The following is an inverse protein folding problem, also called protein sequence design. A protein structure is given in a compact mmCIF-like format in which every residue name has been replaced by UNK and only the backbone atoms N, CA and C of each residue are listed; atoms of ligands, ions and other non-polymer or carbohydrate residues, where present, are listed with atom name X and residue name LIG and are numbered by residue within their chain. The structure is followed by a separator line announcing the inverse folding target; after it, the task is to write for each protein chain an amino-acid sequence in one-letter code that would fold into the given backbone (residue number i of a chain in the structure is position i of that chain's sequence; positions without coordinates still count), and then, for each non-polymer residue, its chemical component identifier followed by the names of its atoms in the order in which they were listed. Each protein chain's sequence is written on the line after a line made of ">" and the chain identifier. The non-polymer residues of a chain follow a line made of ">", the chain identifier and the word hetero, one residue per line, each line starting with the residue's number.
data_IF_486797953045
#
_entry.id   IF_486797953045
#
_cell.length_a   1.000
_cell.length_b   1.000
_cell.length_c   1.000
_cell.angle_alpha   90.00
_cell.angle_beta   90.00
_cell.angle_gamma   90.00
#
_symmetry.space_group_name_H-M   'P 1'
#
loop_
_entity.id
_entity.type
_entity.pdbx_description
1 polymer ?
#
# COMPACT_ATOMS: atom_id res chain seq x y z
N UNK A 1 -1.60 2.70 5.83
CA UNK A 1 -0.82 1.58 5.20
C UNK A 1 0.00 2.79 3.83
N UNK A 2 -0.20 4.15 3.54
CA UNK A 2 0.29 4.18 2.36
C UNK A 2 1.74 4.55 2.41
N UNK A 3 2.06 5.18 3.27
CA UNK A 3 3.46 5.55 3.72
C UNK A 3 4.47 4.46 4.41
N UNK A 4 3.98 3.51 4.63
CA UNK A 4 4.90 2.48 5.13
C UNK A 4 5.93 2.00 4.50
N UNK A 5 6.02 1.88 2.69
CA UNK A 5 7.22 1.45 2.19
C UNK A 5 8.10 2.51 1.98
N UNK A 6 7.68 3.75 2.42
CA UNK A 6 8.64 5.22 2.33
C UNK A 6 9.76 5.09 3.72
N UNK A 7 8.25 4.98 4.82
CA UNK A 7 9.26 4.78 6.36
C UNK A 7 9.67 3.26 6.50
N UNK A 8 9.42 2.47 6.12
CA UNK A 8 10.60 1.33 6.19
C UNK A 8 11.81 1.22 5.57
N UNK A 9 11.72 2.23 4.17
CA UNK A 9 13.31 2.82 3.49
C UNK A 9 13.73 3.25 4.62
N UNK A 10 13.40 4.47 5.16
CA UNK A 10 13.87 5.68 6.13
C UNK A 10 14.63 4.78 7.36
N UNK A 11 13.88 3.21 7.73
CA UNK A 11 14.29 2.59 8.52
C UNK A 11 15.65 2.08 8.10
N UNK A 12 16.44 1.76 6.82
CA UNK A 12 17.40 1.35 6.56
C UNK A 12 16.61 -0.41 6.28
N UNK A 13 15.58 -0.60 6.22
CA UNK A 13 15.27 -1.74 6.10
C UNK A 13 15.20 -2.29 4.11
N UNK A 14 15.86 -3.31 3.86
CA UNK A 14 16.29 -3.84 2.83
C UNK A 14 14.77 -3.78 1.66
N UNK A 15 15.55 -3.50 0.32
CA UNK A 15 14.36 -3.13 -0.67
C UNK A 15 13.51 -4.47 -1.00
N UNK A 16 13.77 -5.82 -1.32
CA UNK A 16 13.23 -6.67 -0.80
C UNK A 16 11.72 -6.71 0.71
N UNK A 17 12.54 -6.78 1.42
CA UNK A 17 11.51 -6.90 2.58
C UNK A 17 10.40 -5.76 2.41
N UNK A 18 11.00 -4.89 2.26
CA UNK A 18 9.88 -3.40 1.99
C UNK A 18 9.05 -4.00 1.15
N UNK A 19 9.29 -4.38 -0.09
CA UNK A 19 8.64 -5.56 -0.77
C UNK A 19 7.24 -6.50 -0.80
N UNK A 20 7.84 -7.25 -0.23
CA UNK A 20 7.13 -8.28 0.61
C UNK A 20 6.13 -7.69 1.50
N UNK A 21 6.56 -6.59 2.59
CA UNK A 21 5.89 -6.76 3.33
C UNK A 21 4.46 -5.51 2.80
N UNK A 22 5.16 -4.63 1.85
CA UNK A 22 3.88 -3.84 1.26
C UNK A 22 2.91 -4.65 0.35
N UNK A 23 3.41 -5.58 0.01
CA UNK A 23 2.76 -6.87 -0.77
C UNK A 23 1.33 -7.36 0.44
N UNK A 24 2.49 -7.98 1.52
CA UNK A 24 1.56 -8.53 2.98
C UNK A 24 -0.12 -7.27 2.96
N UNK A 25 0.34 -6.16 3.36
CA UNK A 25 -0.49 -5.20 3.71
C UNK A 25 -1.60 -5.13 2.95
N UNK A 26 -0.96 -5.05 1.44
CA UNK A 26 -2.16 -4.97 0.69
C UNK A 26 -2.86 -6.36 0.06
N UNK A 27 -2.56 -7.57 0.72
CA UNK A 27 -3.24 -8.80 0.33
C UNK A 27 -3.88 -9.49 1.55
N UNK A 28 -3.47 -9.09 2.69
CA UNK A 28 -3.77 -9.47 3.92
C UNK A 28 -5.45 -9.47 3.89
N UNK A 29 -6.29 -9.01 3.86
CA UNK A 29 -7.64 -8.26 3.78
C UNK A 29 -7.97 -9.12 2.68
N UNK A 30 -7.81 -9.75 1.47
CA UNK A 30 -8.05 -10.49 0.59
C UNK A 30 -7.92 -11.70 1.31
N UNK A 31 -6.50 -12.15 1.79
CA UNK A 31 -6.29 -13.70 1.88
C UNK A 31 -7.61 -13.83 3.43
N UNK A 32 -7.89 -13.12 4.32
CA UNK A 32 -8.58 -13.10 5.78
C UNK A 32 -9.92 -13.03 5.23
N UNK A 33 -10.76 -12.27 4.25
CA UNK A 33 -11.83 -12.72 3.53
C UNK A 33 -12.09 -14.05 3.11
N UNK A 34 -11.18 -14.61 2.51
CA UNK A 34 -11.08 -15.82 1.57
C UNK A 34 -11.31 -16.87 2.97
N UNK A 35 -10.09 -16.64 3.69
CA UNK A 35 -10.25 -17.95 5.08
C UNK A 35 -11.83 -17.91 5.47
N UNK A 36 -12.38 -16.46 5.77
CA UNK A 36 -13.72 -16.29 6.52
C UNK A 36 -14.92 -16.90 5.47
N UNK A 37 -14.47 -16.58 4.47
CA UNK A 37 -15.54 -17.68 3.21
C UNK A 37 -15.70 -18.97 3.83
N UNK A 38 -14.06 -19.59 3.28
CA UNK A 38 -14.20 -20.71 3.72
C UNK A 38 -14.33 -21.47 5.25
N UNK A 39 -14.23 -20.85 6.12
CA UNK A 39 -14.92 -20.97 7.77
C UNK A 39 -16.34 -21.29 7.55
N UNK A 40 -16.94 -20.36 7.05
CA UNK A 40 -18.44 -20.11 7.00
C UNK A 40 -19.18 -21.36 5.85
N UNK A 41 -18.35 -21.87 4.92
CA UNK A 41 -18.81 -22.44 4.36
C UNK A 41 -18.58 -23.85 5.12
N UNK A 42 -17.25 -24.10 5.67
CA UNK A 42 -17.36 -25.04 6.56
C UNK A 42 -18.61 -25.53 7.53
N UNK A 43 -18.46 -24.25 8.25
CA UNK A 43 -19.79 -24.02 9.28
C UNK A 43 -21.26 -24.88 8.76
N UNK A 44 -21.59 -24.15 7.38
CA UNK A 44 -22.59 -24.73 6.68
C UNK A 44 -22.95 -26.29 6.41
N UNK A 45 -21.83 -26.67 6.61
CA UNK A 45 -21.99 -28.19 6.15
C UNK A 45 -21.65 -29.09 7.41
N UNK A 46 -22.00 -28.35 8.54
CA UNK A 46 -21.99 -29.17 10.23
C UNK A 46 -20.73 -29.60 10.42
N UNK A 47 -19.77 -28.71 10.29
CA UNK A 47 -18.03 -28.45 10.65
C UNK A 47 -18.58 -27.65 12.06
N UNK A 48 -18.21 -28.38 13.12
CA UNK A 48 -18.17 -27.82 14.43
C UNK A 48 -16.94 -27.29 15.11
N UNK A 49 -16.82 -25.77 14.94
CA UNK A 49 -14.74 -25.34 15.55
C UNK A 49 -14.15 -25.58 16.69
N UNK A 50 -15.10 -26.81 17.61
CA UNK A 50 -14.03 -27.27 18.77
C UNK A 50 -13.68 -28.61 19.01
N UNK A 51 -14.08 -29.52 17.98
CA UNK A 51 -13.84 -30.33 18.25
C UNK A 51 -12.58 -30.95 17.04
N UNK A 52 -11.49 -31.69 18.06
CA UNK A 52 -10.42 -31.99 17.90
C UNK A 52 -10.66 -32.86 16.53
N UNK A 53 -11.92 -33.55 16.35
CA UNK A 53 -11.63 -34.62 14.89
C UNK A 53 -11.94 -33.60 13.93
N UNK A 54 -12.28 -32.44 13.65
CA UNK A 54 -12.17 -31.11 12.93
C UNK A 54 -11.10 -30.85 12.33
N UNK A 55 -9.96 -31.30 13.06
CA UNK A 55 -8.15 -30.47 12.32
C UNK A 55 -8.45 -30.82 10.87
N UNK A 56 -8.51 -32.02 10.73
CA UNK A 56 -8.45 -32.39 9.25
C UNK A 56 -9.12 -31.47 8.41
N UNK A 57 -10.22 -30.95 8.52
CA UNK A 57 -11.11 -30.03 7.83
C UNK A 57 -10.67 -28.75 7.77
N UNK A 58 -9.95 -28.49 8.83
CA UNK A 58 -9.47 -26.90 8.99
C UNK A 58 -7.94 -26.94 8.12
N UNK A 59 -7.12 -28.30 8.41
CA UNK A 59 -6.04 -28.51 7.58
C UNK A 59 -5.98 -28.37 6.19
N UNK A 60 -6.98 -28.89 5.40
CA UNK A 60 -7.40 -28.97 4.05
C UNK A 60 -7.71 -27.42 3.64
N UNK A 61 -8.29 -26.74 4.38
CA UNK A 61 -8.86 -25.72 4.25
C UNK A 61 -7.41 -24.44 4.34
N UNK A 62 -6.30 -24.90 4.74
CA UNK A 62 -5.13 -24.23 5.45
C UNK A 62 -4.25 -24.57 3.93
N UNK A 63 -4.39 -25.90 3.75
CA UNK A 63 -3.78 -25.96 2.53
C UNK A 63 -4.47 -25.36 1.05
N UNK A 64 -5.82 -25.17 1.31
CA UNK A 64 -6.27 -24.56 0.11
C UNK A 64 -6.13 -23.47 -0.61
N UNK A 65 -6.15 -22.61 1.04
CA UNK A 65 -5.59 -21.07 1.00
C UNK A 65 -4.29 -20.88 0.38
N UNK A 66 -3.51 -21.99 1.41
CA UNK A 66 -1.79 -21.60 0.51
C UNK A 66 -1.44 -21.64 -0.94
N UNK A 67 -2.35 -23.00 -1.20
CA UNK A 67 -2.10 -23.31 -2.85
C UNK A 67 -2.93 -22.22 -3.92
N UNK A 68 -3.82 -21.52 -3.47
CA UNK A 68 -4.69 -20.45 -3.76
C UNK A 68 -3.54 -18.53 -3.60
N UNK A 69 -2.94 -18.70 -2.89
CA UNK A 69 -2.32 -17.10 -2.54
C UNK A 69 -1.44 -17.48 -2.96
N UNK A 70 -0.05 -18.46 -3.31
CA UNK A 70 1.17 -18.97 -4.22
C UNK A 70 0.48 -19.32 -5.40
N UNK A 71 -0.33 -19.56 -5.82
CA UNK A 71 -0.62 -19.56 -7.59
C UNK A 71 -1.27 -17.47 -7.85
N UNK A 72 -1.83 -17.10 -7.03
CA UNK A 72 -2.05 -15.75 -7.02
C UNK A 72 -0.78 -14.72 -6.69
N UNK A 73 -0.10 -15.13 -6.03
CA UNK A 73 1.31 -14.45 -5.86
C UNK A 73 1.91 -14.70 -7.46
N UNK A 74 2.29 -15.73 -8.15
CA UNK A 74 2.88 -15.54 -9.12
C UNK A 74 2.55 -15.11 -10.36
N UNK A 75 1.01 -15.30 -10.41
CA UNK A 75 0.41 -14.67 -11.36
C UNK A 75 0.95 -13.24 -11.37
N UNK A 76 0.62 -12.30 -9.97
CA UNK A 76 0.83 -11.03 -9.37
C UNK A 76 2.09 -10.90 -9.87
N UNK A 77 3.08 -11.16 -9.58
CA UNK A 77 4.44 -11.59 -9.71
C UNK A 77 5.28 -11.52 -11.68
N UNK A 78 4.41 -12.22 -12.15
CA UNK A 78 4.72 -12.37 -13.50
C UNK A 78 4.03 -11.03 -14.01
N UNK A 79 2.28 -10.80 -13.28
CA UNK A 79 1.82 -9.39 -14.06
C UNK A 79 2.87 -8.03 -13.76
N UNK A 80 3.23 -8.04 -12.71
CA UNK A 80 4.37 -7.05 -12.32
C UNK A 80 5.94 -7.09 -13.30
N UNK A 81 6.60 -8.30 -13.38
CA UNK A 81 7.76 -8.27 -14.51
C UNK A 81 7.28 -7.73 -15.60
N UNK A 82 6.37 -8.14 -16.37
CA UNK A 82 5.55 -7.80 -17.77
C UNK A 82 4.87 -6.27 -17.79
N UNK A 83 5.12 -5.47 -16.71
CA UNK A 83 4.58 -3.86 -16.59
C UNK A 83 6.25 -3.37 -16.03
N UNK A 84 7.51 -3.73 -16.21
CA UNK A 84 9.06 -3.61 -15.85
C UNK A 84 9.44 -3.10 -14.19
N UNK A 85 8.41 -4.24 -13.38
CA UNK A 85 8.69 -4.32 -12.29
C UNK A 85 10.33 -4.63 -12.07
N UNK A 86 11.55 -3.61 -11.53
CA UNK A 86 12.58 -3.62 -11.00
C UNK A 86 13.39 -3.99 -10.13
N UNK A 87 12.25 -5.09 -9.45
CA UNK A 87 12.53 -5.22 -7.65
C UNK A 87 12.50 -4.51 -6.73
N UNK A 88 11.73 -3.29 -7.07
CA UNK A 88 11.00 -2.02 -5.64
C UNK A 88 9.85 -1.97 -5.76
N UNK A 89 9.43 -1.29 -5.24
CA UNK A 89 7.82 -0.98 -4.81
C UNK A 89 8.10 0.77 -5.49
N UNK A 90 6.95 1.02 -6.41
CA UNK A 90 6.91 2.44 -6.41
C UNK A 90 6.01 2.85 -5.60
N UNK A 91 6.75 4.03 -4.95
CA UNK A 91 6.09 4.74 -3.78
C UNK A 91 4.82 5.30 -3.83
N UNK A 92 3.44 4.98 -3.58
CA UNK A 92 2.41 4.69 -4.10
C UNK A 92 2.05 6.95 -3.60
N UNK A 93 2.43 6.90 -5.15
CA UNK A 93 2.49 8.66 -5.47
C UNK A 93 0.81 8.68 -4.66
N UNK A 94 0.84 9.81 -3.80
CA UNK A 94 -0.07 10.63 -3.00
C UNK A 94 0.23 11.25 -1.90
N UNK A 95 1.69 11.33 -1.63
CA UNK A 95 2.08 12.48 -0.83
C UNK A 95 2.12 13.54 -1.97
N UNK A 96 1.41 14.46 -1.68
CA UNK A 96 1.93 16.04 -2.79
C UNK A 96 2.98 16.19 -2.66
N UNK A 97 4.08 16.09 -3.77
CA UNK A 97 5.08 16.50 -4.05
C UNK A 97 5.89 17.46 -3.41
N UNK A 98 6.30 17.38 -2.27
CA UNK A 98 6.93 18.63 -1.02
C UNK A 98 7.23 19.53 -1.81
N UNK A 99 5.94 20.69 -1.65
CA UNK A 99 6.67 21.80 -2.59
C UNK A 99 8.04 22.73 -2.64
N UNK A 100 8.97 22.32 -3.22
CA UNK A 100 10.41 22.97 -3.46
C UNK A 100 10.38 24.31 -3.20
N UNK A 101 10.89 24.51 -2.00
CA UNK A 101 11.45 26.17 -1.40
C UNK A 101 11.34 27.25 -3.09
N UNK A 102 11.45 26.41 -3.69
CA UNK A 102 11.77 27.64 -5.37
C UNK A 102 10.30 27.87 -5.57
N UNK A 103 9.22 26.52 -5.66
CA UNK A 103 8.17 26.95 -6.00
C UNK A 103 7.16 28.08 -5.32
N UNK A 104 7.82 28.33 -3.66
CA UNK A 104 7.28 29.16 -2.67
C UNK A 104 7.61 30.62 -2.96
N UNK A 105 8.95 30.58 -3.51
CA UNK A 105 9.49 31.57 -3.92
C UNK A 105 8.90 32.25 -5.36
N UNK A 106 8.64 31.20 -6.15
CA UNK A 106 7.69 31.56 -7.62
C UNK A 106 6.49 31.89 -7.57
N UNK A 107 5.56 31.69 -5.92
CA UNK A 107 4.31 31.73 -5.88
C UNK A 107 4.37 33.12 -5.02
N UNK A 108 5.19 33.92 -4.24
CA UNK A 108 5.64 35.02 -3.81
C UNK A 108 5.81 36.16 -4.57
N UNK A 109 6.07 36.19 -5.63
CA UNK A 109 6.67 36.64 -6.73
C UNK A 109 5.32 38.00 -7.05
N UNK A 110 4.29 37.25 -7.31
CA UNK A 110 3.03 38.30 -7.62
C UNK A 110 2.80 38.98 -6.26
N UNK A 111 2.37 38.86 -5.14
CA UNK A 111 1.98 39.38 -4.06
C UNK A 111 3.11 39.93 -3.93
N UNK A 112 4.26 40.13 -3.78
CA UNK A 112 5.54 40.87 -3.70
C UNK A 112 5.27 42.23 -4.43
N UNK A 113 5.12 41.83 -6.12
CA UNK A 113 4.88 42.85 -6.35
C UNK A 113 3.46 43.88 -6.36
N UNK A 114 2.40 43.30 -6.06
CA UNK A 114 1.34 43.95 -5.58
C UNK A 114 1.18 44.61 -4.55
N UNK A 115 2.48 44.14 -3.60
CA UNK A 115 2.77 45.39 -2.09
C UNK A 115 3.41 46.62 -3.06
N UNK A 116 4.13 46.20 -3.20
CA UNK A 116 5.27 47.20 -3.94
C UNK A 116 4.72 48.30 -5.16
N UNK A 117 3.52 47.90 -6.08
CA UNK A 117 2.63 49.05 -6.48
C UNK A 117 1.72 49.53 -5.34
N UNK A 118 1.23 49.03 -4.69
CA UNK A 118 0.70 49.18 -3.79
C UNK A 118 1.15 50.54 -2.82
N UNK A 119 2.21 50.00 -2.40
CA UNK A 119 3.52 51.26 -1.46
C UNK A 119 3.62 52.30 -2.37
N UNK A 120 4.31 51.78 -3.87
CA UNK A 120 4.76 53.67 -4.52
C UNK A 120 3.61 54.50 -4.61
N UNK A 121 2.01 54.04 -4.81
CA UNK A 121 1.23 54.62 -4.87
C UNK A 121 1.00 55.84 -3.53
N UNK A 122 1.16 54.82 -2.39
CA UNK A 122 0.93 55.69 -1.27
C UNK A 122 1.76 56.63 -1.10
N UNK A 123 3.04 56.33 -1.30
CA UNK A 123 4.14 57.46 -1.58
C UNK A 123 3.99 58.50 -2.18
N UNK A 124 3.26 58.59 -3.60
CA UNK A 124 3.09 59.76 -3.99
C UNK A 124 1.87 60.62 -4.13
N UNK A 125 0.92 60.00 -2.63
CA UNK A 125 0.20 60.94 -2.63
C UNK A 125 0.30 61.61 -0.95
#
# INVERSE_FOLDING_TARGET
>A
ARELPSALSRLGVPALLTSVLSLMIRYIDVLATEASRMRLARMSRGDSPRALHQGGAIAKSVGTLFLRSYERGERVYLAMVSRGYDGKVPPLINGAPGVSSRVWATAMLPVAAAVLVAASAWMWR
#
